data_IF_740116870895
#
_entry.id   IF_740116870895
#
_cell.length_a   1.000
_cell.length_b   1.000
_cell.length_c   1.000
_cell.angle_alpha   90.00
_cell.angle_beta   90.00
_cell.angle_gamma   90.00
#
_symmetry.space_group_name_H-M   'P 1'
#
loop_
_entity.id
_entity.type
_entity.pdbx_description
1 polymer ?
#
# COMPACT_ATOMS: atom_id res chain seq x y z
N UNK A 1 -4.36 12.21 -16.34
CA UNK A 1 -5.82 11.50 -16.35
C UNK A 1 -5.66 12.31 -14.64
N UNK A 2 -7.12 12.29 -14.17
CA UNK A 2 -7.53 13.09 -13.09
C UNK A 2 -8.62 11.62 -12.59
N UNK A 3 -7.99 11.11 -11.19
CA UNK A 3 -8.37 10.34 -10.22
C UNK A 3 -9.60 11.21 -9.41
N UNK A 4 -10.52 10.23 -8.95
CA UNK A 4 -11.45 10.40 -7.82
C UNK A 4 -11.14 11.07 -6.65
N UNK A 5 -10.07 10.64 -6.19
CA UNK A 5 -9.38 11.67 -5.30
C UNK A 5 -8.46 13.07 -5.87
N UNK A 6 -8.98 13.49 -7.04
CA UNK A 6 -8.80 14.83 -7.36
C UNK A 6 -6.89 15.15 -8.19
N UNK A 7 -6.51 13.76 -7.74
CA UNK A 7 -5.01 13.95 -8.06
C UNK A 7 -4.89 13.79 -9.75
N UNK A 8 -3.77 14.30 -10.27
CA UNK A 8 -3.54 13.93 -11.66
C UNK A 8 -2.32 12.95 -11.58
N UNK A 9 -2.27 12.07 -12.65
CA UNK A 9 -1.27 11.18 -12.82
C UNK A 9 -0.50 11.59 -13.88
N UNK A 10 0.56 11.79 -13.66
CA UNK A 10 1.80 12.24 -14.68
C UNK A 10 2.99 10.85 -15.03
N UNK A 11 3.13 10.48 -15.71
CA UNK A 11 4.08 9.44 -16.14
C UNK A 11 5.31 10.15 -16.16
N UNK A 12 6.46 8.96 -15.62
CA UNK A 12 7.72 9.89 -15.53
C UNK A 12 8.55 9.43 -17.28
N UNK A 13 9.17 11.17 -17.02
CA UNK A 13 9.90 11.39 -18.48
C UNK A 13 11.57 11.43 -17.92
N UNK A 14 12.50 11.63 -19.23
CA UNK A 14 13.68 11.60 -18.92
C UNK A 14 14.30 11.63 -18.21
N UNK A 15 15.57 12.05 -17.21
CA UNK A 15 16.66 11.36 -16.42
C UNK A 15 16.02 10.78 -15.39
N UNK A 16 14.61 11.13 -14.70
CA UNK A 16 13.66 10.61 -13.59
C UNK A 16 13.60 9.38 -14.19
N UNK A 17 13.05 8.91 -15.36
CA UNK A 17 12.59 7.37 -15.70
C UNK A 17 13.92 6.86 -15.65
N UNK A 18 14.64 7.27 -16.36
CA UNK A 18 16.16 6.19 -16.83
C UNK A 18 16.63 5.47 -15.05
N UNK A 19 17.08 6.58 -14.54
CA UNK A 19 17.03 6.51 -13.32
C UNK A 19 16.33 5.67 -12.43
N UNK A 20 14.98 5.51 -12.26
CA UNK A 20 14.02 4.39 -11.91
C UNK A 20 14.05 3.09 -12.89
N UNK A 21 14.10 2.98 -14.01
CA UNK A 21 14.23 1.75 -14.50
C UNK A 21 15.32 1.11 -14.47
N UNK A 22 16.58 1.39 -13.90
CA UNK A 22 18.03 0.65 -13.36
C UNK A 22 17.71 0.24 -12.03
N UNK A 23 17.10 1.39 -10.94
CA UNK A 23 17.24 0.54 -9.69
C UNK A 23 16.05 -0.16 -9.81
N UNK A 24 14.94 -0.25 -10.26
CA UNK A 24 12.88 -0.49 -10.31
C UNK A 24 13.30 -1.39 -11.17
N UNK A 25 13.85 -2.51 -11.60
CA UNK A 25 13.73 -3.62 -12.28
C UNK A 25 12.69 -4.40 -12.64
N UNK A 26 11.80 -4.54 -11.42
CA UNK A 26 10.82 -5.30 -11.43
C UNK A 26 9.19 -4.60 -11.42
N UNK A 27 9.39 -3.25 -11.68
CA UNK A 27 7.89 -2.62 -12.34
C UNK A 27 8.20 -2.30 -13.78
N UNK A 28 7.77 -3.67 -14.37
CA UNK A 28 7.74 -3.50 -16.22
C UNK A 28 6.87 -2.58 -17.04
N UNK A 29 5.95 -1.93 -16.35
CA UNK A 29 4.48 -1.02 -16.86
C UNK A 29 4.82 0.35 -16.40
N UNK A 30 6.21 0.38 -15.78
CA UNK A 30 6.53 2.07 -15.35
C UNK A 30 5.67 2.57 -14.57
N UNK A 31 6.46 3.68 -13.89
CA UNK A 31 6.32 4.41 -12.21
C UNK A 31 5.10 5.95 -12.93
N UNK A 32 4.36 6.47 -12.32
CA UNK A 32 4.13 7.61 -12.19
C UNK A 32 4.16 8.41 -10.84
N UNK A 33 3.90 9.42 -11.28
CA UNK A 33 3.61 10.61 -10.21
C UNK A 33 2.62 11.01 -10.10
N UNK A 34 1.98 10.63 -8.99
CA UNK A 34 0.58 11.53 -8.21
C UNK A 34 0.61 12.99 -8.33
N UNK A 35 -0.09 14.15 -8.66
CA UNK A 35 -0.43 15.18 -8.45
C UNK A 35 -1.23 15.81 -7.88
N UNK A 36 -1.23 17.03 -6.77
CA UNK A 36 -0.05 17.71 -6.32
C UNK A 36 0.54 16.21 -5.16
N UNK A 37 1.69 16.90 -4.95
CA UNK A 37 2.52 16.00 -4.06
C UNK A 37 3.82 15.22 -4.42
N UNK A 38 3.55 14.54 -5.25
CA UNK A 38 4.80 14.08 -6.37
C UNK A 38 4.73 12.52 -5.73
N UNK A 39 3.62 12.00 -5.45
CA UNK A 39 3.74 10.89 -5.03
C UNK A 39 4.35 9.44 -5.94
N UNK A 40 5.19 8.73 -5.70
CA UNK A 40 5.79 7.86 -6.93
C UNK A 40 5.08 6.22 -6.71
N UNK A 41 4.35 5.59 -7.43
CA UNK A 41 3.39 4.44 -7.97
C UNK A 41 4.24 3.97 -9.08
N UNK A 42 3.76 2.57 -9.24
CA UNK A 42 3.91 1.34 -10.11
C UNK A 42 2.67 2.39 -11.02
N UNK A 43 2.43 2.12 -12.50
CA UNK A 43 1.54 2.45 -13.57
C UNK A 43 0.23 1.64 -12.98
N UNK A 44 0.35 0.63 -12.78
CA UNK A 44 -0.70 -0.33 -12.24
C UNK A 44 -1.88 0.00 -11.10
N UNK A 45 -0.95 0.71 -10.39
CA UNK A 45 -1.95 1.51 -9.26
C UNK A 45 -3.00 2.62 -10.11
N UNK A 46 -2.84 3.10 -11.34
CA UNK A 46 -3.81 3.64 -11.84
C UNK A 46 -5.18 2.73 -12.15
N UNK A 47 -5.14 1.39 -12.22
CA UNK A 47 -6.26 0.59 -12.18
C UNK A 47 -6.78 0.52 -10.91
N UNK A 48 -6.49 0.83 -9.79
CA UNK A 48 -7.15 0.67 -8.00
C UNK A 48 -7.30 1.89 -7.45
N UNK A 49 -6.86 3.22 -7.78
CA UNK A 49 -6.52 4.57 -7.50
C UNK A 49 -8.09 4.38 -6.91
N UNK A 50 -9.28 4.53 -7.91
CA UNK A 50 -10.53 4.75 -7.76
C UNK A 50 -11.02 4.46 -6.90
N UNK A 51 -11.02 2.81 -6.96
CA UNK A 51 -11.90 1.86 -6.09
C UNK A 51 -11.14 2.44 -4.24
N UNK A 52 -9.70 2.52 -3.88
CA UNK A 52 -9.56 2.53 -3.25
C UNK A 52 -10.01 4.12 -2.30
N UNK A 53 -9.91 4.95 -3.33
CA UNK A 53 -10.13 6.54 -2.62
C UNK A 53 -11.93 5.98 -2.51
N UNK A 54 -12.56 5.36 -2.83
CA UNK A 54 -14.03 4.64 -2.96
C UNK A 54 -14.34 3.81 -1.11
N UNK A 55 -13.02 3.71 -1.32
CA UNK A 55 -13.37 2.27 -0.13
C UNK A 55 -13.83 2.79 0.95
N UNK A 56 -14.69 1.82 1.25
CA UNK A 56 -15.46 2.10 2.34
C UNK A 56 -15.26 1.58 3.64
N UNK A 57 -14.44 1.97 4.59
CA UNK A 57 -14.09 1.82 5.84
C UNK A 57 -15.56 1.48 6.86
N UNK A 58 -15.19 -0.10 7.85
CA UNK A 58 -16.06 -0.12 8.90
C UNK A 58 -16.23 0.11 10.29
N UNK A 59 -16.68 0.73 11.22
CA UNK A 59 -16.38 1.28 12.67
C UNK A 59 -15.51 0.30 13.14
N UNK A 60 -15.43 -1.00 12.61
CA UNK A 60 -14.61 -2.46 13.52
C UNK A 60 -13.53 -2.16 12.87
N UNK A 61 -12.76 -1.50 11.93
CA UNK A 61 -11.71 -1.42 10.92
C UNK A 61 -10.66 -0.86 11.61
N UNK A 62 -9.12 -1.64 11.60
CA UNK A 62 -8.23 -0.81 12.40
C UNK A 62 -6.74 -1.04 10.74
N UNK A 63 -7.01 0.25 10.51
CA UNK A 63 -5.60 0.73 10.01
C UNK A 63 -4.20 0.64 10.29
N UNK A 64 -3.48 0.22 9.75
CA UNK A 64 -1.70 0.60 10.01
C UNK A 64 -1.64 0.88 8.87
N UNK A 65 -0.92 2.62 9.13
CA UNK A 65 -0.44 3.15 7.83
C UNK A 65 0.72 4.03 8.24
N UNK A 66 2.20 3.39 7.09
CA UNK A 66 3.42 3.52 7.69
C UNK A 66 3.55 3.62 5.99
N UNK A 67 5.14 4.47 6.22
CA UNK A 67 5.94 4.83 4.94
C UNK A 67 6.82 2.97 4.66
N UNK A 68 6.68 2.78 3.49
CA UNK A 68 7.61 1.44 3.41
C UNK A 68 8.94 1.07 4.32
N UNK A 69 9.00 0.19 4.94
CA UNK A 69 9.85 -0.54 6.32
C UNK A 69 10.25 0.56 7.62
N UNK A 70 8.93 1.02 7.95
CA UNK A 70 9.19 1.76 9.17
C UNK A 70 8.07 0.55 10.42
N UNK A 71 8.78 -0.26 10.48
CA UNK A 71 8.20 -1.64 11.05
C UNK A 71 6.78 -2.05 11.21
N UNK A 72 6.08 -1.85 9.65
CA UNK A 72 4.69 -2.06 9.48
C UNK A 72 4.16 -3.64 9.87
N UNK A 73 5.48 -4.89 9.85
CA UNK A 73 5.30 -6.31 10.43
C UNK A 73 4.99 -6.29 11.81
N UNK A 74 5.72 -5.59 11.87
CA UNK A 74 5.55 -6.00 13.64
C UNK A 74 4.47 -5.08 14.38
N UNK A 75 4.21 -4.04 14.02
CA UNK A 75 2.35 -3.20 14.06
C UNK A 75 1.23 -4.63 13.88
N UNK A 76 1.63 -4.93 12.85
CA UNK A 76 0.75 -6.03 12.74
C UNK A 76 0.25 -6.57 13.18
N UNK A 77 1.66 -7.53 13.73
CA UNK A 77 1.63 -8.98 14.46
C UNK A 77 1.05 -8.38 15.85
N UNK A 78 1.21 -7.08 16.74
CA UNK A 78 1.40 -6.83 17.81
C UNK A 78 -0.05 -6.40 17.98
N UNK A 79 -0.91 -5.69 17.13
CA UNK A 79 -2.52 -5.27 16.86
C UNK A 79 -3.08 -6.65 16.85
N UNK A 80 -2.97 -7.51 15.69
CA UNK A 80 -3.65 -8.38 15.61
C UNK A 80 -3.37 -9.74 17.11
N UNK A 81 -2.35 -9.64 17.30
CA UNK A 81 -2.42 -10.24 18.88
C UNK A 81 -3.46 -9.73 20.04
N UNK A 82 -2.38 -8.33 20.18
CA UNK A 82 -3.77 -7.57 21.08
C UNK A 82 -5.48 -7.94 20.68
N UNK A 83 -5.80 -8.00 19.56
CA UNK A 83 -7.32 -7.52 19.47
C UNK A 83 -7.61 -9.24 18.70
N UNK A 84 -6.80 -9.94 18.43
CA UNK A 84 -7.55 -11.68 18.13
C UNK A 84 -7.31 -12.73 19.26
N UNK A 85 -6.31 -12.61 19.96
CA UNK A 85 -5.44 -13.72 20.46
C UNK A 85 -4.47 -13.18 21.72
N UNK A 86 -5.35 -12.84 22.58
CA UNK A 86 -4.90 -12.17 24.32
C UNK A 86 -4.78 -12.65 25.04
N UNK A 87 -5.31 -14.44 24.61
CA UNK A 87 -4.30 -15.49 25.74
C UNK A 87 -3.52 -16.13 24.92
N UNK A 88 -2.98 -15.84 24.03
CA UNK A 88 -2.01 -16.30 22.97
C UNK A 88 -2.13 -17.71 22.38
N UNK A 89 -3.38 -18.37 22.26
CA UNK A 89 -3.72 -19.43 21.95
C UNK A 89 -4.60 -19.92 20.60
N UNK A 90 -4.41 -19.15 20.28
CA UNK A 90 -5.84 -18.68 19.08
C UNK A 90 -4.77 -19.71 17.99
N UNK A 91 -5.00 -20.34 17.45
CA UNK A 91 -4.09 -21.28 16.17
C UNK A 91 -4.37 -20.36 15.29
N UNK A 92 -4.69 -19.37 14.68
CA UNK A 92 -4.36 -18.44 13.41
C UNK A 92 -3.15 -17.67 13.60
N UNK A 93 -2.55 -17.70 14.99
CA UNK A 93 -1.33 -16.77 15.20
C UNK A 93 -0.45 -16.81 14.58
N UNK A 94 -0.26 -18.73 13.94
CA UNK A 94 1.08 -19.17 13.20
C UNK A 94 0.93 -18.32 11.62
N UNK A 95 -0.22 -18.16 11.37
CA UNK A 95 -0.36 -17.98 9.94
C UNK A 95 0.60 -17.30 9.53
N UNK A 96 1.17 -17.23 8.60
CA UNK A 96 2.38 -15.95 8.20
C UNK A 96 0.63 -14.52 7.51
N UNK A 97 1.67 -13.64 7.87
CA UNK A 97 0.53 -11.60 7.93
C UNK A 97 -0.15 -11.93 7.43
N UNK A 98 -0.03 -12.57 6.03
CA UNK A 98 -0.75 -11.90 4.74
C UNK A 98 -2.09 -12.68 5.25
N UNK A 99 -1.73 -13.68 5.60
CA UNK A 99 -3.34 -14.33 6.01
C UNK A 99 -4.27 -13.69 6.68
N UNK A 100 -3.54 -13.14 7.62
CA UNK A 100 -4.04 -12.40 8.86
C UNK A 100 -4.42 -11.12 9.19
N UNK A 101 -3.54 -10.40 7.89
CA UNK A 101 -3.86 -9.12 7.66
C UNK A 101 -4.06 -8.43 5.90
N UNK A 102 -5.13 -8.01 6.00
CA UNK A 102 -5.26 -7.85 4.60
C UNK A 102 -4.30 -6.44 4.30
N UNK A 103 -3.69 -6.60 3.08
CA UNK A 103 -2.55 -5.62 2.34
C UNK A 103 -3.83 -4.66 1.61
N UNK A 104 -3.36 -3.29 1.30
CA UNK A 104 -4.42 -2.18 0.92
C UNK A 104 -2.99 -1.39 0.44
N UNK A 105 -2.32 -2.16 -0.45
CA UNK A 105 -2.18 -1.30 -2.08
C UNK A 105 -0.76 -2.43 -2.57
#
# INVERSE_FOLDING_TARGET
MSLASGHEVKRLEGEELQRQEKDFQGYTEGMIRLMPGRWLFPSTFEQFADRYYKFEMKASDVAILTYPKCGTTWLQEIVWTMRNNPNLDNPMAALPINAKVPFLE
#
